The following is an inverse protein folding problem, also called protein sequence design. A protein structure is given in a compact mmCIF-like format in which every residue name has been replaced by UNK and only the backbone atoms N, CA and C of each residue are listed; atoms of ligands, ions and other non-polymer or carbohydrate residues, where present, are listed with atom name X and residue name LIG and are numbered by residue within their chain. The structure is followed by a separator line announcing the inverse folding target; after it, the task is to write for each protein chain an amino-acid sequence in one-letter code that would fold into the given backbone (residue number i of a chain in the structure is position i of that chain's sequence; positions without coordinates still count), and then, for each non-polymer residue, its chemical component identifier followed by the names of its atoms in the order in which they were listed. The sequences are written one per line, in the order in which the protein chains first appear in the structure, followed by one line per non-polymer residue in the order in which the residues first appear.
data_IF_134734701964
#
_entry.id   IF_134734701964
#
_cell.length_a   1.000
_cell.length_b   1.000
_cell.length_c   1.000
_cell.angle_alpha   90.00
_cell.angle_beta   90.00
_cell.angle_gamma   90.00
#
_symmetry.space_group_name_H-M   'P 1'
#
loop_
_entity.id
_entity.type
_entity.pdbx_description
1 polymer ?
#
# COMPACT_ATOMS: atom_id res chain seq x y z
N UNK A 1 13.40 1.75 10.39
CA UNK A 1 12.10 0.71 9.29
C UNK A 1 11.61 1.52 9.42
N UNK A 2 10.48 1.91 8.37
CA UNK A 2 8.90 3.08 8.53
C UNK A 2 8.33 1.93 7.58
N UNK A 3 8.43 0.35 7.59
CA UNK A 3 7.17 -0.71 7.38
C UNK A 3 6.72 -1.58 8.22
N UNK A 4 5.20 -1.44 7.72
CA UNK A 4 4.63 -2.28 8.86
C UNK A 4 3.29 -3.60 7.84
N UNK A 5 3.60 -4.58 8.29
CA UNK A 5 2.66 -5.77 7.41
C UNK A 5 1.77 -6.51 8.43
N UNK A 6 0.32 -6.26 8.28
CA UNK A 6 -0.39 -7.77 9.23
C UNK A 6 -1.01 -8.33 8.26
N UNK A 7 -0.74 -9.45 8.54
CA UNK A 7 -1.45 -10.74 7.62
C UNK A 7 -2.45 -11.73 9.11
N UNK A 8 -3.61 -12.57 8.54
CA UNK A 8 -4.27 -13.09 9.32
C UNK A 8 -3.95 -14.47 8.38
N UNK A 9 -4.29 -15.86 8.83
CA UNK A 9 -4.48 -16.47 8.42
C UNK A 9 -3.85 -16.92 7.14
N UNK A 10 -2.28 -16.49 6.91
CA UNK A 10 -1.53 -16.01 5.69
C UNK A 10 -2.20 -15.00 4.62
N UNK A 11 -3.65 -14.56 5.05
CA UNK A 11 -4.26 -13.25 4.12
C UNK A 11 -3.46 -11.82 4.28
N UNK A 12 -3.12 -11.09 3.52
CA UNK A 12 -2.53 -10.13 4.12
C UNK A 12 -4.23 -9.01 4.37
N UNK A 13 -3.68 -8.46 5.22
CA UNK A 13 -4.65 -7.79 5.83
C UNK A 13 -4.29 -5.90 5.79
N UNK A 14 -3.52 -5.57 6.02
CA UNK A 14 -2.57 -4.36 5.97
C UNK A 14 -1.21 -4.07 5.53
N UNK A 15 -0.90 -3.23 5.15
CA UNK A 15 0.40 -3.13 4.60
C UNK A 15 0.68 -1.40 4.62
N UNK A 16 1.78 -1.12 5.26
CA UNK A 16 2.22 0.39 5.12
C UNK A 16 3.73 0.63 4.64
N UNK A 17 3.81 1.43 4.02
CA UNK A 17 5.70 1.90 4.12
C UNK A 17 4.97 2.98 3.44
N UNK A 18 5.90 4.03 4.63
CA UNK A 18 5.83 5.95 4.30
C UNK A 18 7.06 5.87 3.51
N UNK A 19 8.35 5.59 3.35
CA UNK A 19 8.76 5.99 2.47
C UNK A 19 8.77 5.82 0.71
N UNK A 20 7.98 4.06 0.25
CA UNK A 20 7.60 3.74 -0.62
C UNK A 20 6.20 4.44 -1.10
N UNK A 21 5.33 5.05 -0.28
CA UNK A 21 4.03 5.41 -0.25
C UNK A 21 2.98 4.72 -0.91
N UNK A 22 3.38 3.13 0.01
CA UNK A 22 2.77 2.08 -0.18
C UNK A 22 1.70 1.97 1.27
N UNK A 23 0.38 1.98 0.62
CA UNK A 23 -0.66 1.58 1.86
C UNK A 23 -1.49 0.16 1.08
N UNK A 24 -1.70 -0.13 1.55
CA UNK A 24 -1.90 -1.56 1.32
C UNK A 24 -3.74 -1.97 2.06
N UNK A 25 -4.45 -2.75 1.52
CA UNK A 25 -5.65 -3.11 2.48
C UNK A 25 -6.27 -4.35 1.43
N UNK A 26 -6.63 -5.53 1.76
CA UNK A 26 -6.52 -6.41 1.44
C UNK A 26 -5.87 -7.36 0.78
N UNK A 27 -4.48 -6.62 0.29
CA UNK A 27 -3.81 -6.91 -1.13
C UNK A 27 -3.83 -5.81 -1.83
N UNK A 28 -4.59 -4.99 -1.88
CA UNK A 28 -5.30 -3.87 -2.31
C UNK A 28 -4.68 -2.56 -2.44
N UNK A 29 -3.72 -1.91 -3.48
CA UNK A 29 -3.74 -0.50 -3.06
C UNK A 29 -4.72 0.44 -2.32
N UNK A 30 -4.81 1.74 -1.46
CA UNK A 30 -5.97 2.18 -0.90
C UNK A 30 -5.89 3.55 -1.76
N UNK A 31 -5.17 3.82 -2.54
CA UNK A 31 -4.82 5.04 -3.88
C UNK A 31 -5.49 4.29 -5.15
N UNK A 32 -6.18 4.98 -5.34
CA UNK A 32 -7.13 4.80 -7.17
C UNK A 32 -5.79 5.34 -8.11
N UNK A 33 -5.63 4.72 -8.82
CA UNK A 33 -4.52 4.60 -10.03
C UNK A 33 -4.37 6.05 -10.55
N UNK A 34 -5.50 6.69 -10.49
CA UNK A 34 -4.98 8.23 -11.10
C UNK A 34 -4.90 9.35 -9.86
N UNK A 35 -4.80 8.78 -9.21
CA UNK A 35 -4.32 9.77 -7.78
C UNK A 35 -2.88 9.17 -7.60
N UNK A 36 -2.75 8.18 -7.73
CA UNK A 36 -1.26 7.69 -7.93
C UNK A 36 -0.50 8.38 -9.24
N UNK A 37 -1.10 8.30 -10.21
CA UNK A 37 -0.43 9.24 -11.49
C UNK A 37 -0.42 10.65 -10.80
N UNK A 38 -1.70 11.21 -10.43
CA UNK A 38 -1.10 12.77 -10.49
C UNK A 38 -0.48 13.49 -9.90
N UNK A 39 0.26 12.29 -8.89
CA UNK A 39 1.27 12.83 -7.21
C UNK A 39 2.72 12.00 -8.21
N UNK A 40 2.92 11.23 -9.69
CA UNK A 40 3.85 10.75 -9.92
C UNK A 40 4.08 9.33 -9.17
N UNK A 41 3.20 8.66 -8.66
CA UNK A 41 3.67 7.17 -7.92
C UNK A 41 2.83 6.32 -8.99
N UNK A 42 2.87 6.66 -10.58
CA UNK A 42 2.32 5.38 -11.27
C UNK A 42 3.33 5.45 -12.31
N UNK A 43 4.29 4.47 -12.09
CA UNK A 43 4.97 3.73 -12.92
C UNK A 43 5.18 2.11 -12.77
#
# INVERSE_FOLDING_TARGET
STYYKLSINDRPVLEIDLLNHIERKDGKSVFPDRVRSAIGLGG
#
